data_IF_782702271678
#
_entry.id   IF_782702271678
#
_cell.length_a   1.000
_cell.length_b   1.000
_cell.length_c   1.000
_cell.angle_alpha   90.00
_cell.angle_beta   90.00
_cell.angle_gamma   90.00
#
_symmetry.space_group_name_H-M   'P 1'
#
loop_
_entity.id
_entity.type
_entity.pdbx_description
1 polymer ?
#
# COMPACT_ATOMS: atom_id res chain seq x y z
N UNK A 1 44.99 12.72 -83.48
CA UNK A 1 43.83 12.25 -83.33
C UNK A 1 43.82 11.66 -81.96
N UNK A 2 43.71 12.99 -80.90
CA UNK A 2 43.85 13.08 -79.53
C UNK A 2 42.32 13.42 -79.02
N UNK A 3 41.56 12.74 -78.45
CA UNK A 3 40.56 12.90 -77.79
C UNK A 3 40.16 13.34 -76.06
N UNK A 4 40.48 14.29 -75.79
CA UNK A 4 40.58 15.03 -74.45
C UNK A 4 39.03 14.09 -73.27
N UNK A 5 39.27 13.24 -72.27
CA UNK A 5 38.38 12.93 -71.65
C UNK A 5 37.99 13.84 -70.52
N UNK A 6 36.71 14.57 -70.40
CA UNK A 6 36.49 14.83 -69.13
C UNK A 6 36.06 14.62 -68.31
N UNK A 7 36.43 14.42 -66.51
CA UNK A 7 35.91 13.66 -65.66
C UNK A 7 35.10 15.02 -64.95
N UNK A 8 33.74 14.76 -64.85
CA UNK A 8 33.25 15.20 -63.94
C UNK A 8 32.96 14.28 -62.78
N UNK A 9 33.53 15.59 -61.34
CA UNK A 9 33.20 14.88 -60.31
C UNK A 9 31.46 15.67 -59.88
N UNK A 10 31.15 14.51 -59.21
CA UNK A 10 29.97 14.68 -58.87
C UNK A 10 30.08 14.50 -57.20
N UNK A 11 29.37 16.00 -56.62
CA UNK A 11 29.76 15.87 -55.41
C UNK A 11 28.30 15.29 -54.50
N UNK A 12 28.54 14.07 -53.98
CA UNK A 12 27.16 13.82 -53.27
C UNK A 12 27.06 14.38 -52.24
N UNK A 13 26.11 15.04 -51.40
CA UNK A 13 25.74 15.80 -50.22
C UNK A 13 25.57 14.59 -48.65
N UNK A 14 26.04 14.39 -47.90
CA UNK A 14 25.95 13.66 -47.41
C UNK A 14 24.79 14.43 -45.83
N UNK A 15 23.53 14.12 -45.98
CA UNK A 15 22.69 14.63 -45.14
C UNK A 15 23.08 13.68 -43.56
N UNK A 16 23.72 14.30 -42.50
CA UNK A 16 23.78 13.90 -41.21
C UNK A 16 22.43 13.69 -40.27
N UNK A 17 21.80 12.15 -40.41
CA UNK A 17 20.86 12.19 -39.37
C UNK A 17 21.09 12.55 -38.70
N UNK A 18 21.13 13.69 -37.46
CA UNK A 18 20.76 13.58 -36.02
C UNK A 18 20.10 13.02 -35.52
N UNK A 19 20.25 11.43 -35.45
CA UNK A 19 19.10 10.90 -34.37
C UNK A 19 19.47 11.65 -32.68
N UNK A 20 18.40 11.94 -32.33
CA UNK A 20 18.29 12.92 -31.15
C UNK A 20 18.15 10.75 -30.35
N UNK A 21 19.33 11.13 -29.71
CA UNK A 21 19.54 9.84 -28.93
C UNK A 21 18.95 10.95 -27.56
N UNK A 22 17.60 10.20 -26.99
CA UNK A 22 16.95 10.20 -26.13
C UNK A 22 17.95 9.69 -24.96
N UNK A 23 18.81 10.24 -24.31
CA UNK A 23 19.73 9.83 -23.17
C UNK A 23 18.60 8.97 -22.23
N UNK A 24 18.85 7.53 -22.28
CA UNK A 24 18.32 6.50 -20.98
C UNK A 24 18.46 7.08 -20.00
N UNK A 25 17.51 7.46 -19.09
CA UNK A 25 17.41 8.49 -17.82
C UNK A 25 18.36 7.50 -16.77
N UNK A 26 19.40 7.50 -16.36
CA UNK A 26 19.78 6.72 -15.33
C UNK A 26 19.36 6.62 -14.04
N UNK A 27 19.08 5.03 -13.78
CA UNK A 27 18.46 4.39 -13.02
C UNK A 27 19.19 5.24 -11.42
N UNK A 28 18.19 5.74 -10.54
CA UNK A 28 18.72 6.30 -9.56
C UNK A 28 17.77 5.82 -8.10
N UNK A 29 18.63 4.78 -7.32
CA UNK A 29 18.12 4.62 -6.22
C UNK A 29 17.24 5.77 -5.31
N UNK A 30 16.13 4.77 -4.80
CA UNK A 30 15.30 6.30 -4.02
C UNK A 30 15.90 6.35 -3.04
N UNK A 31 15.68 7.51 -2.76
CA UNK A 31 16.41 8.79 -1.57
C UNK A 31 15.01 9.62 -1.33
N UNK A 32 15.98 10.52 0.06
CA UNK A 32 14.86 11.52 0.58
C UNK A 32 15.44 12.58 -0.14
N UNK A 33 13.89 13.45 -0.49
CA UNK A 33 14.35 14.82 -0.93
C UNK A 33 15.04 15.90 -0.31
N UNK A 34 15.08 15.19 1.10
CA UNK A 34 15.52 16.30 1.78
C UNK A 34 15.83 14.88 3.42
N UNK A 35 17.33 15.58 3.98
CA UNK A 35 17.89 14.68 4.60
C UNK A 35 17.34 14.73 5.94
N UNK A 36 16.30 15.55 6.33
CA UNK A 36 15.95 15.37 7.78
C UNK A 36 14.27 14.41 7.69
N UNK A 37 13.65 14.24 6.47
CA UNK A 37 13.03 13.84 6.14
C UNK A 37 12.63 12.05 6.88
N UNK A 38 11.44 11.83 7.14
CA UNK A 38 11.00 10.89 7.39
C UNK A 38 9.71 9.88 6.61
N UNK A 39 9.87 8.54 6.46
CA UNK A 39 8.81 7.89 5.62
C UNK A 39 8.19 6.47 6.20
N UNK A 40 6.94 6.90 5.79
CA UNK A 40 6.11 5.03 5.70
C UNK A 40 5.86 4.57 4.23
N UNK A 41 5.99 3.30 4.20
CA UNK A 41 5.93 2.43 3.24
C UNK A 41 4.29 1.82 3.58
N UNK A 42 4.27 1.90 2.18
CA UNK A 42 2.48 1.35 1.88
C UNK A 42 2.65 0.48 0.92
N UNK A 43 2.57 -0.65 1.51
CA UNK A 43 2.18 -2.22 0.60
C UNK A 43 1.06 -2.46 0.44
N UNK A 44 1.18 -3.25 -0.93
CA UNK A 44 -0.35 -3.32 -1.69
C UNK A 44 -1.04 -4.24 -1.05
N UNK A 45 -2.14 -4.78 -1.68
CA UNK A 45 -2.67 -5.76 -1.25
C UNK A 45 -1.78 -7.17 -1.88
N UNK A 46 -1.52 -8.23 -1.27
CA UNK A 46 -0.61 -9.04 -1.38
C UNK A 46 -1.11 -10.35 -2.00
N UNK A 47 -2.53 -10.37 -2.12
CA UNK A 47 -2.94 -11.68 -2.34
C UNK A 47 -2.40 -12.58 -3.63
N UNK A 48 -2.10 -12.02 -4.53
CA UNK A 48 -1.40 -12.67 -6.11
C UNK A 48 -0.02 -13.00 -5.75
N UNK A 49 0.37 -12.39 -4.92
CA UNK A 49 2.11 -12.50 -4.54
C UNK A 49 2.31 -13.97 -3.86
N UNK A 50 0.92 -14.27 -3.36
CA UNK A 50 0.93 -15.69 -1.96
C UNK A 50 0.07 -16.37 -2.55
N UNK A 51 -0.79 -16.69 -3.53
CA UNK A 51 -1.56 -17.56 -4.29
C UNK A 51 -0.56 -18.36 -4.82
N UNK A 52 -0.29 -18.12 -5.52
CA UNK A 52 1.10 -18.46 -6.39
C UNK A 52 2.71 -19.03 -5.80
N UNK A 53 3.09 -20.14 -5.90
CA UNK A 53 4.53 -20.24 -5.54
C UNK A 53 5.69 -20.02 -6.11
N UNK A 54 5.43 -19.47 -7.30
CA UNK A 54 6.69 -18.91 -8.11
C UNK A 54 6.64 -17.05 -8.06
N UNK A 55 5.50 -16.37 -7.70
CA UNK A 55 5.54 -15.33 -7.15
C UNK A 55 5.95 -14.70 -5.41
N UNK A 56 6.27 -15.68 -4.74
CA UNK A 56 6.26 -15.33 -4.03
C UNK A 56 7.64 -14.78 -3.09
N UNK A 57 8.30 -14.92 -4.08
CA UNK A 57 10.05 -14.41 -3.68
C UNK A 57 9.89 -12.89 -4.42
N UNK A 58 8.79 -12.50 -4.52
CA UNK A 58 8.67 -11.30 -5.06
C UNK A 58 8.21 -10.40 -3.95
N UNK A 59 7.27 -10.74 -3.34
CA UNK A 59 7.05 -10.06 -1.97
C UNK A 59 7.97 -10.16 -0.91
N UNK A 60 9.31 -11.09 -0.99
CA UNK A 60 10.21 -11.61 0.09
C UNK A 60 11.16 -10.29 -0.86
N UNK A 61 11.42 -9.73 -2.00
CA UNK A 61 11.58 -9.28 -2.68
C UNK A 61 11.43 -7.36 -1.80
N UNK A 62 10.34 -7.43 -1.89
CA UNK A 62 10.15 -6.20 -1.64
C UNK A 62 10.07 -6.15 -0.24
N UNK A 63 9.71 -7.07 0.78
CA UNK A 63 9.95 -6.55 2.02
C UNK A 63 11.83 -6.77 2.90
N UNK A 64 12.11 -7.69 1.97
CA UNK A 64 13.59 -7.39 2.00
C UNK A 64 14.17 -6.08 1.64
N UNK A 65 13.24 -5.47 0.61
CA UNK A 65 14.09 -3.80 0.22
C UNK A 65 13.73 -2.75 1.15
N UNK A 66 12.37 -2.97 1.71
CA UNK A 66 12.54 -2.35 2.81
C UNK A 66 13.35 -1.92 3.60
N UNK A 67 13.61 -3.50 4.65
CA UNK A 67 14.56 -4.03 5.44
C UNK A 67 15.92 -3.19 5.25
N UNK A 68 16.68 -3.21 4.33
CA UNK A 68 18.05 -2.85 3.73
C UNK A 68 17.95 -1.28 3.29
N UNK A 69 16.50 -0.75 3.32
CA UNK A 69 16.48 0.84 2.82
C UNK A 69 15.82 1.55 4.70
N UNK A 70 15.49 0.83 5.56
CA UNK A 70 14.76 1.46 6.55
C UNK A 70 15.86 3.22 7.20
N UNK A 71 17.57 2.30 7.49
CA UNK A 71 17.89 3.73 7.57
C UNK A 71 18.09 4.85 6.14
N UNK A 72 18.14 4.40 5.66
CA UNK A 72 19.09 5.17 4.15
C UNK A 72 17.60 6.27 3.87
N UNK A 73 16.34 5.57 4.08
CA UNK A 73 14.95 6.39 3.85
C UNK A 73 14.49 6.57 4.84
N UNK A 74 14.92 6.37 6.05
CA UNK A 74 14.32 7.14 7.34
C UNK A 74 12.91 6.12 7.73
N UNK A 75 12.63 5.28 7.39
CA UNK A 75 11.37 4.35 7.18
C UNK A 75 10.97 4.53 8.74
N UNK A 76 9.99 4.86 9.42
CA UNK A 76 9.45 4.88 10.43
C UNK A 76 8.08 3.55 10.96
N UNK A 77 7.63 3.52 9.70
CA UNK A 77 6.61 2.98 9.60
C UNK A 77 5.92 1.36 8.30
N UNK A 78 5.58 1.01 8.31
CA UNK A 78 5.37 0.23 7.39
C UNK A 78 3.49 -0.17 7.21
N UNK A 79 3.37 0.16 6.26
CA UNK A 79 1.64 0.04 5.91
C UNK A 79 1.40 -1.58 5.27
N UNK A 80 -0.08 -1.85 5.35
CA UNK A 80 -0.35 -2.89 4.14
C UNK A 80 -1.70 -2.81 4.06
N UNK A 81 -2.43 -2.73 3.10
CA UNK A 81 -3.73 -2.38 2.53
C UNK A 81 -4.71 -3.98 2.80
N UNK A 82 -3.91 -4.78 2.79
CA UNK A 82 -5.18 -6.15 3.55
C UNK A 82 -4.94 -7.33 2.16
N UNK A 83 -5.98 -8.10 1.74
CA UNK A 83 -5.87 -8.76 1.34
C UNK A 83 -4.63 -9.54 1.57
N UNK A 84 -4.42 -10.18 2.46
CA UNK A 84 -3.16 -10.95 2.79
C UNK A 84 -3.02 -12.31 2.19
N UNK A 85 -4.04 -13.04 1.85
CA UNK A 85 -4.19 -13.78 0.98
C UNK A 85 -5.56 -13.84 0.16
N UNK A 86 -5.55 -14.99 -0.40
CA UNK A 86 -6.68 -15.09 -1.74
C UNK A 86 -7.69 -15.72 -0.94
N UNK A 87 -7.13 -16.54 -0.45
CA UNK A 87 -8.33 -17.71 0.43
C UNK A 87 -8.16 -17.74 1.98
N UNK A 88 -9.10 -17.54 2.90
CA UNK A 88 -8.42 -17.97 3.67
C UNK A 88 -8.89 -19.01 4.56
N UNK A 89 -9.81 -20.04 4.26
CA UNK A 89 -9.75 -21.42 4.70
C UNK A 89 -9.58 -22.78 3.72
N UNK A 90 -9.31 -22.11 2.73
CA UNK A 90 -8.85 -23.31 1.12
C UNK A 90 -8.16 -24.60 1.92
N UNK A 91 -8.32 -25.45 1.82
CA UNK A 91 -7.67 -26.77 2.44
C UNK A 91 -6.82 -27.00 1.62
N UNK A 92 -7.68 -27.26 0.25
CA UNK A 92 -7.15 -27.98 -1.12
C UNK A 92 -7.16 -26.84 -2.12
N UNK A 93 -6.38 -27.16 -2.89
CA UNK A 93 -6.09 -25.75 -4.12
C UNK A 93 -7.09 -26.67 -5.34
N UNK A 94 -7.42 -26.34 -6.16
CA UNK A 94 -8.00 -26.74 -7.36
C UNK A 94 -7.29 -26.10 -8.25
N UNK A 95 -5.95 -25.58 -8.38
CA UNK A 95 -5.07 -24.81 -9.26
C UNK A 95 -6.27 -23.88 -10.41
N UNK A 96 -7.13 -23.63 -9.95
CA UNK A 96 -7.61 -22.67 -10.88
C UNK A 96 -7.55 -21.08 -10.02
N UNK A 97 -7.59 -20.50 -9.16
CA UNK A 97 -7.23 -19.29 -8.29
C UNK A 97 -6.10 -19.35 -7.56
N UNK A 98 -4.90 -19.56 -8.03
CA UNK A 98 -3.72 -19.83 -7.27
C UNK A 98 -3.35 -21.42 -7.04
N UNK A 99 -2.16 -21.54 -6.79
CA UNK A 99 -1.71 -23.22 -6.64
C UNK A 99 -1.43 -23.48 -5.19
N UNK A 100 -1.76 -22.90 -4.07
CA UNK A 100 -1.46 -22.96 -2.92
C UNK A 100 -2.33 -23.34 -1.84
N UNK A 101 -2.90 -23.91 -1.10
CA UNK A 101 -3.56 -23.74 -0.28
C UNK A 101 -3.49 -23.04 1.25
N UNK A 102 -5.01 -22.18 1.39
CA UNK A 102 -4.54 -20.77 2.39
C UNK A 102 -3.70 -21.09 3.32
N UNK A 103 -3.61 -21.72 4.13
CA UNK A 103 -2.61 -22.12 5.09
C UNK A 103 -0.82 -21.83 4.70
N UNK A 104 -0.41 -22.36 3.18
CA UNK A 104 1.00 -22.15 2.57
C UNK A 104 1.09 -20.26 2.32
N UNK A 105 -0.68 -19.82 1.57
CA UNK A 105 -0.93 -18.45 1.71
C UNK A 105 -0.28 -17.56 2.72
N UNK A 106 -0.90 -18.03 4.33
CA UNK A 106 -0.75 -17.15 4.90
C UNK A 106 0.64 -17.48 5.51
N UNK A 107 1.36 -18.25 5.63
CA UNK A 107 2.46 -18.73 5.68
C UNK A 107 3.56 -17.75 4.85
N UNK A 108 3.00 -17.59 3.57
CA UNK A 108 4.18 -17.06 2.59
C UNK A 108 4.42 -15.69 2.98
N UNK A 109 2.88 -15.35 3.01
CA UNK A 109 2.76 -13.51 3.30
C UNK A 109 3.58 -13.33 5.09
N UNK A 110 3.38 -14.38 5.80
CA UNK A 110 3.87 -14.23 7.42
C UNK A 110 5.65 -14.49 7.72
N UNK A 111 6.16 -14.72 6.40
CA UNK A 111 7.33 -15.46 5.75
C UNK A 111 7.84 -14.15 5.39
N UNK A 112 7.41 -13.38 4.57
CA UNK A 112 8.01 -11.85 3.94
C UNK A 112 7.99 -11.03 5.05
N UNK A 113 6.94 -10.75 5.53
CA UNK A 113 6.60 -9.44 6.50
C UNK A 113 7.77 -9.90 7.64
N UNK A 114 8.01 -11.08 8.44
CA UNK A 114 9.25 -11.62 8.94
C UNK A 114 10.72 -10.98 9.09
N UNK A 115 10.98 -10.33 7.59
CA UNK A 115 11.69 -9.89 7.83
C UNK A 115 12.43 -8.51 8.24
N UNK A 116 10.66 -7.53 8.76
CA UNK A 116 10.83 -6.40 9.25
C UNK A 116 10.51 -6.47 10.92
N UNK A 117 10.53 -8.08 11.55
CA UNK A 117 10.76 -8.05 13.11
C UNK A 117 11.65 -7.72 13.50
N UNK A 118 11.45 -6.81 14.37
CA UNK A 118 12.15 -5.90 15.58
C UNK A 118 12.90 -4.75 14.99
N UNK A 119 12.74 -4.54 13.46
CA UNK A 119 13.44 -3.50 12.93
C UNK A 119 12.41 -2.21 12.44
N UNK A 120 11.35 -2.51 12.11
CA UNK A 120 10.46 -1.22 12.06
C UNK A 120 9.06 -2.14 11.76
N UNK A 121 8.22 -0.97 12.56
CA UNK A 121 6.42 -1.30 12.69
C UNK A 121 6.09 -1.44 11.84
N UNK A 122 4.85 -2.37 11.98
CA UNK A 122 3.90 -2.27 10.63
C UNK A 122 2.57 -3.05 11.21
N UNK A 123 1.66 -2.38 10.13
CA UNK A 123 0.32 -2.37 10.68
C UNK A 123 -0.18 -2.74 8.98
N UNK A 124 -0.85 -3.90 9.70
CA UNK A 124 -1.44 -4.62 7.94
C UNK A 124 -3.37 -4.75 8.13
N UNK A 125 -4.03 -4.26 7.19
CA UNK A 125 -5.30 -3.99 7.17
C UNK A 125 -5.56 -5.58 6.74
N UNK A 126 -6.61 -6.14 7.30
CA UNK A 126 -7.71 -7.26 7.19
C UNK A 126 -8.48 -6.97 5.78
N UNK A 127 -8.18 -7.59 4.81
CA UNK A 127 -9.09 -7.18 3.07
C UNK A 127 -10.47 -8.49 3.60
N UNK A 128 -11.28 -8.39 2.38
CA UNK A 128 -12.31 -9.34 2.27
C UNK A 128 -11.68 -10.87 1.84
N UNK A 129 -10.39 -11.28 1.27
CA UNK A 129 -10.52 -12.42 1.23
C UNK A 129 -9.73 -13.10 2.45
N UNK A 130 -8.97 -12.27 3.63
CA UNK A 130 -8.66 -12.69 4.71
C UNK A 130 -9.62 -13.13 5.89
N UNK A 131 -10.49 -13.49 5.06
CA UNK A 131 -11.87 -13.52 5.97
C UNK A 131 -12.96 -14.89 5.39
N UNK A 132 -13.65 -15.52 6.11
CA UNK A 132 -14.40 -16.77 4.95
C UNK A 132 -13.88 -17.59 5.07
N UNK A 133 -13.80 -18.58 4.16
CA UNK A 133 -13.58 -19.29 2.67
C UNK A 133 -12.69 -18.81 1.83
N UNK A 134 -13.40 -18.56 0.51
CA UNK A 134 -12.92 -17.70 -0.22
C UNK A 134 -12.59 -16.32 -0.38
N UNK A 135 -13.48 -15.70 0.39
CA UNK A 135 -13.94 -13.95 0.46
C UNK A 135 -14.89 -14.40 1.98
N UNK A 136 -14.93 -12.77 2.62
CA UNK A 136 -15.68 -12.71 3.32
C UNK A 136 -17.47 -13.43 3.32
N UNK A 137 -17.40 -14.48 3.18
CA UNK A 137 -18.61 -15.22 3.58
C UNK A 137 -19.21 -15.10 4.95
N UNK A 138 -17.75 -14.69 6.05
CA UNK A 138 -18.52 -14.85 7.35
C UNK A 138 -17.27 -13.85 7.83
N UNK A 139 -17.44 -13.36 8.94
CA UNK A 139 -16.42 -12.69 9.82
C UNK A 139 -14.99 -13.50 10.40
N UNK A 140 -14.86 -14.62 10.29
CA UNK A 140 -13.93 -15.67 10.74
C UNK A 140 -12.57 -15.38 9.46
N UNK A 141 -11.27 -15.83 10.56
CA UNK A 141 -10.10 -14.88 9.96
C UNK A 141 -9.07 -15.57 11.00
N UNK A 142 -8.01 -16.15 10.12
CA UNK A 142 -6.69 -16.71 10.22
C UNK A 142 -6.04 -15.31 10.92
N UNK A 143 -6.24 -14.14 10.54
CA UNK A 143 -5.33 -13.13 10.55
C UNK A 143 -4.28 -13.07 12.34
N UNK A 144 -4.78 -13.17 13.43
CA UNK A 144 -3.88 -13.29 14.36
C UNK A 144 -3.80 -14.65 14.76
N UNK A 145 -3.83 -15.84 14.13
CA UNK A 145 -2.88 -16.88 14.29
C UNK A 145 -1.31 -16.90 13.61
N UNK A 146 -1.26 -15.97 12.61
CA UNK A 146 -0.14 -15.73 11.66
C UNK A 146 0.31 -14.45 11.90
N UNK A 147 -0.63 -13.51 12.15
CA UNK A 147 0.08 -11.68 12.58
C UNK A 147 -0.13 -11.74 13.86
N UNK A 148 0.36 -12.75 14.76
CA UNK A 148 0.48 -11.79 16.47
C UNK A 148 0.87 -10.80 16.89
N UNK A 149 0.37 -9.52 17.91
CA UNK A 149 1.37 -8.74 17.94
C UNK A 149 2.27 -8.87 18.40
N UNK A 150 2.59 -9.67 19.59
CA UNK A 150 3.62 -9.87 19.81
C UNK A 150 5.30 -10.22 18.76
N UNK A 151 4.50 -11.12 17.59
CA UNK A 151 6.11 -11.42 16.70
C UNK A 151 6.74 -10.33 16.46
N UNK A 152 5.96 -9.03 16.54
CA UNK A 152 7.08 -7.43 16.23
C UNK A 152 7.19 -6.82 17.69
N UNK A 153 8.13 -6.72 18.86
CA UNK A 153 8.19 -6.00 19.50
C UNK A 153 7.88 -4.81 19.44
N UNK A 154 8.14 -3.88 18.20
CA UNK A 154 8.07 -2.20 18.14
C UNK A 154 6.23 -2.59 17.64
N UNK A 155 5.66 -3.43 17.20
CA UNK A 155 4.13 -3.06 16.64
C UNK A 155 3.34 -3.09 18.52
N UNK A 156 3.72 -4.27 19.07
CA UNK A 156 3.60 -4.49 20.46
C UNK A 156 3.49 -3.20 21.74
N UNK A 157 4.72 -2.97 21.33
CA UNK A 157 4.94 -1.38 22.31
C UNK A 157 4.38 -0.12 21.77
N UNK A 158 3.98 -0.12 20.42
CA UNK A 158 2.93 0.79 19.88
C UNK A 158 1.48 0.88 20.31
N UNK A 159 1.02 -0.37 20.09
CA UNK A 159 -0.28 -0.65 20.46
C UNK A 159 -0.56 0.34 21.51
N UNK A 160 -2.05 0.48 21.54
CA UNK A 160 -2.48 1.25 22.60
C UNK A 160 -4.06 0.85 22.63
N UNK A 161 -4.67 0.66 22.25
CA UNK A 161 -6.01 -0.09 22.10
C UNK A 161 -6.38 -1.31 21.20
N UNK A 162 -7.31 -2.06 21.23
CA UNK A 162 -7.74 -3.32 20.04
C UNK A 162 -9.34 -3.39 20.20
N UNK A 163 -9.85 -2.97 19.53
CA UNK A 163 -11.53 -3.73 19.05
C UNK A 163 -11.09 -5.09 19.14
N UNK A 164 -12.69 -5.68 19.02
CA UNK A 164 -13.11 -6.91 19.22
C UNK A 164 -13.06 -7.53 18.02
N UNK A 165 -12.74 -8.62 17.68
CA UNK A 165 -12.86 -9.45 15.65
C UNK A 165 -14.58 -10.02 16.68
N UNK A 166 -15.08 -10.99 15.84
CA UNK A 166 -16.26 -11.67 15.57
C UNK A 166 -16.40 -12.31 17.13
N UNK A 167 -15.90 -12.97 17.62
CA UNK A 167 -15.22 -13.97 18.67
C UNK A 167 -15.25 -13.56 19.74
N UNK A 168 -15.26 -11.85 19.65
CA UNK A 168 -15.43 -11.11 21.06
C UNK A 168 -13.98 -11.13 21.50
N UNK A 169 -12.82 -11.40 20.94
CA UNK A 169 -11.57 -11.14 21.39
C UNK A 169 -10.73 -10.19 20.73
N UNK A 170 -9.95 -9.01 21.94
CA UNK A 170 -9.47 -8.85 21.13
C UNK A 170 -8.48 -8.70 20.07
N UNK A 171 -8.32 -7.91 18.93
CA UNK A 171 -7.76 -8.49 17.62
C UNK A 171 -7.03 -6.83 17.00
N UNK A 172 -5.51 -7.09 16.39
CA UNK A 172 -5.03 -6.30 15.66
C UNK A 172 -5.71 -6.37 14.53
N UNK A 173 -6.49 -6.76 14.14
CA UNK A 173 -7.65 -6.62 12.51
C UNK A 173 -8.41 -4.92 12.75
N UNK A 174 -8.57 -4.98 14.51
CA UNK A 174 -9.32 -3.68 14.60
C UNK A 174 -8.50 -3.20 16.02
N UNK A 175 -7.15 -1.47 15.70
CA UNK A 175 -6.34 -1.44 17.02
C UNK A 175 -6.03 0.14 16.60
N UNK A 176 -5.40 0.34 17.98
CA UNK A 176 -4.82 1.65 17.54
C UNK A 176 -3.53 1.57 18.09
N UNK A 177 -2.41 2.13 17.23
CA UNK A 177 -1.19 2.36 17.54
C UNK A 177 -0.19 3.62 17.80
N UNK A 178 0.11 4.31 18.87
CA UNK A 178 0.77 5.27 18.97
C UNK A 178 2.77 5.50 18.60
N UNK A 179 2.87 6.38 17.82
CA UNK A 179 3.83 6.80 17.23
C UNK A 179 4.29 8.16 17.40
N UNK A 180 5.37 8.82 17.78
CA UNK A 180 5.78 9.83 17.66
C UNK A 180 6.85 10.16 16.44
N UNK A 181 6.80 11.09 15.63
CA UNK A 181 7.76 11.20 14.53
C UNK A 181 9.17 12.05 14.82
N UNK A 182 9.92 12.08 14.11
CA UNK A 182 11.32 12.17 14.43
C UNK A 182 10.83 13.85 14.87
N UNK A 183 10.02 14.72 14.17
CA UNK A 183 9.79 15.82 14.07
C UNK A 183 8.58 16.22 15.86
N UNK A 184 8.58 15.17 16.65
CA UNK A 184 7.69 16.19 17.43
C UNK A 184 6.22 15.72 17.03
N UNK A 185 5.63 15.52 16.13
CA UNK A 185 4.61 15.47 15.87
C UNK A 185 3.70 14.02 16.16
N UNK A 186 2.47 13.59 16.67
CA UNK A 186 2.21 12.99 17.39
C UNK A 186 1.17 12.12 16.48
N UNK A 187 1.26 10.81 16.64
CA UNK A 187 0.10 10.20 15.45
C UNK A 187 -0.46 8.81 16.08
N UNK A 188 -1.70 9.33 15.80
CA UNK A 188 -2.26 7.41 16.29
C UNK A 188 -3.06 6.64 14.98
N UNK A 189 -2.42 5.39 14.51
CA UNK A 189 -2.64 4.70 13.45
C UNK A 189 -4.43 3.99 14.21
N UNK A 190 -4.91 3.88 13.04
CA UNK A 190 -6.22 3.07 13.40
C UNK A 190 -6.64 2.04 12.48
N UNK A 191 -6.18 0.96 12.64
CA UNK A 191 -6.60 -0.08 12.15
C UNK A 191 -7.85 -0.40 12.00
N UNK A 192 -8.43 -1.20 10.64
CA UNK A 192 -10.04 -1.00 10.97
C UNK A 192 -10.20 -2.51 9.92
N UNK A 193 -10.88 -3.55 10.37
CA UNK A 193 -11.29 -4.37 9.36
C UNK A 193 -11.99 -4.19 8.50
N UNK A 194 -12.17 -5.16 7.67
CA UNK A 194 -12.48 -5.30 6.36
C UNK A 194 -14.31 -4.90 6.84
N UNK A 195 -15.00 -3.83 5.91
CA UNK A 195 -16.37 -3.72 6.00
C UNK A 195 -16.45 -3.47 7.17
N UNK A 196 -16.15 -2.41 8.48
CA UNK A 196 -16.27 -2.93 9.55
C UNK A 196 -17.57 -2.53 10.24
N UNK A 197 -17.81 -3.39 11.18
CA UNK A 197 -19.58 -3.64 11.73
C UNK A 197 -19.43 -2.12 12.51
N UNK A 198 -20.94 -2.17 12.51
CA UNK A 198 -21.63 -0.96 13.52
C UNK A 198 -20.38 -0.23 14.91
N UNK A 199 -20.13 -1.81 15.38
CA UNK A 199 -19.56 -1.71 16.68
C UNK A 199 -18.25 -1.50 16.70
N UNK A 200 -17.38 -1.93 15.45
CA UNK A 200 -16.22 -1.66 15.62
C UNK A 200 -16.06 0.39 15.20
N UNK A 201 -16.77 0.87 14.44
CA UNK A 201 -16.93 2.00 13.97
C UNK A 201 -17.18 2.88 15.43
N UNK A 202 -18.06 2.19 16.04
CA UNK A 202 -18.19 3.07 17.41
C UNK A 202 -17.12 3.16 18.49
N UNK A 203 -16.76 1.75 18.33
CA UNK A 203 -15.27 2.07 19.28
C UNK A 203 -14.22 2.47 18.41
N UNK A 204 -13.87 2.33 17.48
CA UNK A 204 -12.78 3.21 17.09
C UNK A 204 -13.21 4.76 17.47
N UNK A 205 -14.23 5.50 17.05
CA UNK A 205 -14.84 6.67 17.19
C UNK A 205 -14.42 7.41 18.21
N UNK A 206 -14.75 6.10 19.21
CA UNK A 206 -14.53 6.66 20.75
C UNK A 206 -13.20 6.98 21.22
N UNK A 207 -12.28 5.94 20.62
CA UNK A 207 -11.15 5.61 21.17
C UNK A 207 -10.02 6.47 20.59
N UNK A 208 -10.15 7.35 19.15
CA UNK A 208 -9.56 8.63 18.87
C UNK A 208 -10.31 9.50 19.32
N UNK A 209 -11.95 9.76 19.79
CA UNK A 209 -11.94 11.03 20.48
C UNK A 209 -11.70 11.07 21.99
N UNK A 210 -10.98 10.31 22.71
CA UNK A 210 -10.00 10.28 24.07
C UNK A 210 -8.91 11.42 23.90
N UNK A 211 -9.31 12.08 24.83
CA UNK A 211 -8.66 13.50 25.30
C UNK A 211 -7.33 13.56 25.10
N UNK A 212 -6.37 11.99 25.65
CA UNK A 212 -5.30 11.77 25.43
C UNK A 212 -4.83 11.76 23.88
N UNK A 213 -5.66 12.26 22.67
CA UNK A 213 -5.37 11.72 21.41
C UNK A 213 -5.75 13.26 21.19
N UNK A 214 -5.93 13.93 21.30
CA UNK A 214 -6.76 15.72 21.26
C UNK A 214 -6.06 16.11 20.00
N UNK A 215 -4.68 16.15 20.27
CA UNK A 215 -3.22 16.63 19.58
C UNK A 215 -2.51 15.62 18.85
N UNK A 216 -3.33 14.71 18.63
CA UNK A 216 -2.69 13.39 17.58
C UNK A 216 -3.02 13.93 16.17
N UNK A 217 -2.33 13.37 15.23
CA UNK A 217 -3.09 13.23 13.98
C UNK A 217 -3.09 11.36 13.92
N UNK A 218 -4.62 11.64 13.28
CA UNK A 218 -5.13 9.81 13.38
C UNK A 218 -4.62 9.63 11.48
N UNK A 219 -4.20 8.38 11.48
CA UNK A 219 -3.69 7.93 10.38
C UNK A 219 -5.00 6.45 10.64
N UNK A 220 -6.23 6.59 9.61
CA UNK A 220 -7.01 5.36 8.87
C UNK A 220 -6.20 4.46 8.18
N UNK A 221 -6.16 2.82 8.37
CA UNK A 221 -5.97 2.04 7.30
C UNK A 221 -7.22 1.20 7.68
N UNK A 222 -7.54 1.11 6.54
CA UNK A 222 -8.64 -0.18 6.28
C UNK A 222 -8.64 -0.48 4.47
N UNK A 223 -10.00 -1.74 4.08
CA UNK A 223 -9.21 -2.23 3.16
C UNK A 223 -10.21 -1.46 1.98
N UNK A 224 -11.47 -1.65 2.14
CA UNK A 224 -12.22 -1.02 0.85
C UNK A 224 -12.48 0.51 1.43
N UNK A 225 -12.50 1.39 0.52
CA UNK A 225 -12.63 2.93 0.74
C UNK A 225 -13.13 3.66 -0.43
N UNK A 226 -12.05 4.20 -1.42
CA UNK A 226 -12.41 4.81 -2.56
C UNK A 226 -12.92 3.68 -3.89
N UNK A 227 -12.90 3.96 -4.79
CA UNK A 227 -13.04 3.50 -6.27
C UNK A 227 -12.19 4.28 -7.28
N UNK A 228 -11.98 3.95 -8.26
CA UNK A 228 -11.04 4.21 -9.06
C UNK A 228 -11.22 5.70 -10.22
N UNK A 229 -12.73 5.77 -9.54
CA UNK A 229 -13.37 7.00 -9.67
C UNK A 229 -13.20 8.09 -8.65
N UNK A 230 -11.87 8.20 -7.32
CA UNK A 230 -12.07 8.84 -6.17
C UNK A 230 -13.06 9.23 -5.37
N UNK A 231 -14.14 8.14 -5.79
CA UNK A 231 -15.54 8.45 -4.89
C UNK A 231 -15.31 7.82 -3.84
N UNK A 232 -15.85 7.68 -2.56
CA UNK A 232 -16.26 7.00 -1.62
C UNK A 232 -17.30 5.73 -2.11
N UNK A 233 -16.59 4.57 -1.66
CA UNK A 233 -17.60 3.34 -1.79
C UNK A 233 -18.59 3.06 -0.88
N UNK A 234 -19.73 3.03 -1.90
CA UNK A 234 -21.03 2.96 -1.20
C UNK A 234 -21.76 1.78 -0.65
N UNK A 235 -21.21 0.51 -1.57
CA UNK A 235 -22.07 -0.74 -1.56
C UNK A 235 -21.00 -1.69 -2.21
N UNK A 236 -21.08 -3.04 -1.80
CA UNK A 236 -20.32 -3.82 -2.23
C UNK A 236 -21.15 -5.00 -2.25
N UNK A 237 -21.24 -6.36 -3.33
CA UNK A 237 -21.87 -7.62 -2.94
C UNK A 237 -21.59 -8.76 -2.33
N UNK A 238 -20.75 -8.61 -1.11
CA UNK A 238 -20.88 -9.56 -0.02
C UNK A 238 -22.00 -10.19 0.92
N UNK A 239 -22.04 -10.89 1.17
CA UNK A 239 -23.37 -11.92 1.90
C UNK A 239 -22.62 -11.76 3.34
N UNK A 240 -22.48 -10.62 4.11
CA UNK A 240 -22.27 -10.33 5.43
C UNK A 240 -23.27 -8.78 5.71
N UNK A 241 -23.62 -9.05 6.63
CA UNK A 241 -24.62 -8.06 7.20
C UNK A 241 -23.67 -7.09 8.08
N UNK A 242 -24.37 -5.70 8.74
CA UNK A 242 -23.97 -4.43 9.31
C UNK A 242 -22.29 -4.41 8.54
N UNK A 243 -22.02 -4.15 7.56
CA UNK A 243 -20.86 -4.03 6.77
C UNK A 243 -20.83 -2.25 6.07
N UNK A 244 -19.81 -1.82 6.77
CA UNK A 244 -19.42 -0.04 6.24
C UNK A 244 -18.40 -0.08 5.31
N UNK A 245 -18.99 -0.04 4.32
CA UNK A 245 -17.96 0.75 2.87
C UNK A 245 -17.19 1.99 3.11
N UNK A 246 -16.83 2.58 2.00
CA UNK A 246 -16.12 3.80 2.38
C UNK A 246 -17.01 4.97 2.59
N UNK A 247 -18.39 4.97 2.05
CA UNK A 247 -18.96 6.51 2.46
C UNK A 247 -19.53 5.79 3.61
N UNK A 248 -19.71 5.07 4.43
CA UNK A 248 -20.45 4.89 5.28
C UNK A 248 -19.27 5.07 6.58
N UNK A 249 -18.00 4.24 6.58
CA UNK A 249 -16.85 4.94 7.25
C UNK A 249 -16.38 6.16 6.96
N UNK A 250 -16.67 7.01 6.34
CA UNK A 250 -16.50 8.62 6.21
C UNK A 250 -17.74 8.85 7.01
N UNK A 251 -19.35 9.07 6.91
CA UNK A 251 -19.77 9.75 7.54
C UNK A 251 -19.94 9.27 8.47
N UNK A 252 -19.96 8.02 9.28
CA UNK A 252 -19.94 7.54 10.43
C UNK A 252 -18.71 7.83 11.57
N UNK A 253 -17.49 7.84 11.17
CA UNK A 253 -16.45 7.90 11.59
C UNK A 253 -15.20 9.47 11.10
N UNK A 254 -14.99 9.33 9.70
CA UNK A 254 -13.89 10.63 9.41
C UNK A 254 -14.51 11.85 9.02
N UNK A 255 -15.39 12.13 8.62
CA UNK A 255 -16.14 13.46 8.53
C UNK A 255 -16.66 13.91 9.73
N UNK A 256 -17.08 13.39 10.74
CA UNK A 256 -17.08 13.79 12.43
C UNK A 256 -15.83 14.28 13.27
N UNK A 257 -14.66 12.70 12.53
CA UNK A 257 -13.65 13.18 13.51
C UNK A 257 -13.10 14.87 13.97
N UNK A 258 -12.06 15.14 14.92
CA UNK A 258 -11.92 16.59 14.68
C UNK A 258 -9.72 16.16 14.31
N UNK A 259 -9.66 15.11 14.02
CA UNK A 259 -8.24 14.63 13.98
C UNK A 259 -7.72 13.70 13.38
N UNK A 260 -8.88 13.09 12.48
CA UNK A 260 -7.97 12.07 11.02
C UNK A 260 -7.85 13.22 10.00
N UNK A 261 -6.72 13.18 9.19
CA UNK A 261 -5.57 13.64 8.28
C UNK A 261 -5.61 12.85 7.08
N UNK A 262 -5.43 11.85 7.65
CA UNK A 262 -4.71 10.71 6.30
C UNK A 262 -6.21 9.05 6.46
N UNK A 263 -6.05 8.47 5.33
CA UNK A 263 -6.83 7.60 5.06
C UNK A 263 -6.10 6.29 4.23
N UNK A 264 -5.77 5.04 4.31
CA UNK A 264 -5.38 4.67 3.52
C UNK A 264 -5.80 3.30 3.23
N UNK A 265 -5.83 2.88 2.08
CA UNK A 265 -6.61 1.92 1.81
C UNK A 265 -6.14 1.05 0.28
N UNK A 266 -6.85 -0.35 -0.08
CA UNK A 266 -6.35 -0.82 -1.25
C UNK A 266 -7.58 -1.58 -1.62
N UNK A 267 -8.22 -2.83 -2.18
CA UNK A 267 -8.92 -3.23 -2.48
C UNK A 267 -9.51 -3.27 -3.90
N UNK A 268 -9.81 -2.21 -4.67
CA UNK A 268 -9.57 -1.77 -6.17
C UNK A 268 -8.67 -2.44 -6.83
N UNK A 269 -8.96 -3.22 -7.99
CA UNK A 269 -8.15 -3.63 -9.12
C UNK A 269 -8.72 -4.03 -10.57
N UNK A 270 -7.42 -3.66 -11.44
CA UNK A 270 -8.03 -3.68 -12.99
C UNK A 270 -6.77 -4.55 -13.39
N UNK A 271 -6.90 -5.65 -14.16
CA UNK A 271 -6.05 -6.63 -14.67
C UNK A 271 -4.89 -5.59 -15.73
N UNK A 272 -4.08 -5.64 -15.31
CA UNK A 272 -2.38 -4.62 -16.18
C UNK A 272 -3.12 -3.28 -16.69
N UNK A 273 -3.79 -2.54 -15.63
CA UNK A 273 -4.48 -0.81 -15.77
C UNK A 273 -4.07 -0.34 -14.10
N UNK A 274 -3.07 0.15 -14.23
CA UNK A 274 -2.70 1.03 -12.77
C UNK A 274 -3.53 1.75 -12.55
N UNK A 275 -4.16 2.49 -12.97
CA UNK A 275 -5.03 3.58 -12.86
C UNK A 275 -6.35 2.95 -12.22
N UNK A 276 -6.89 1.97 -12.82
CA UNK A 276 -7.83 0.95 -11.70
C UNK A 276 -7.50 0.86 -9.98
N UNK A 277 -5.77 0.52 -9.88
CA UNK A 277 -5.65 0.21 -8.88
C UNK A 277 -5.22 1.16 -7.63
N UNK A 278 -5.61 2.77 -8.22
CA UNK A 278 -5.32 3.97 -7.29
C UNK A 278 -6.43 4.89 -7.08
N UNK A 279 -6.70 5.57 -6.23
CA UNK A 279 -7.20 6.74 -6.04
C UNK A 279 -6.65 7.58 -5.24
N UNK A 280 -7.10 9.06 -5.03
CA UNK A 280 -6.63 9.74 -4.24
C UNK A 280 -7.69 11.30 -4.11
N UNK A 281 -8.23 11.57 -3.02
CA UNK A 281 -9.22 12.71 -2.88
C UNK A 281 -9.04 13.46 -1.66
N UNK A 282 -8.68 14.76 -1.69
CA UNK A 282 -9.03 15.63 -0.29
C UNK A 282 -10.38 15.80 0.07
N UNK A 283 -10.90 15.58 1.55
CA UNK A 283 -11.95 16.51 1.75
C UNK A 283 -11.67 16.88 3.50
N UNK A 284 -11.79 17.71 4.11
CA UNK A 284 -12.86 18.15 5.25
C UNK A 284 -13.33 17.81 6.15
N UNK A 285 -12.67 17.48 7.00
CA UNK A 285 -13.71 17.07 8.90
C UNK A 285 -14.53 18.12 9.47
N UNK A 286 -14.96 17.83 10.18
CA UNK A 286 -15.85 18.43 11.20
C UNK A 286 -14.58 19.81 11.57
N UNK A 287 -13.23 19.48 12.08
CA UNK A 287 -12.61 20.67 12.16
C UNK A 287 -12.10 21.29 11.55
N UNK A 288 -12.75 21.21 10.08
CA UNK A 288 -12.57 22.10 8.65
C UNK A 288 -10.65 21.11 8.38
N UNK A 289 -9.78 20.23 8.91
CA UNK A 289 -8.92 19.91 8.65
C UNK A 289 -8.76 18.83 7.05
N UNK A 290 -8.07 18.87 6.27
CA UNK A 290 -7.86 18.12 5.66
C UNK A 290 -7.64 16.73 6.01
N UNK A 291 -8.33 16.32 4.81
CA UNK A 291 -8.15 14.28 5.01
C UNK A 291 -8.06 14.08 3.87
N UNK A 292 -6.63 13.37 3.37
CA UNK A 292 -5.92 13.01 2.48
C UNK A 292 -6.01 11.78 2.30
N UNK A 293 -6.98 11.12 1.85
CA UNK A 293 -7.37 9.89 1.29
C UNK A 293 -6.60 9.04 -0.04
N UNK A 294 -6.17 7.98 0.57
CA UNK A 294 -5.43 6.98 -0.63
C UNK A 294 -5.79 6.06 -1.04
N UNK A 295 -6.13 5.50 -1.81
CA UNK A 295 -5.86 4.29 -2.51
C UNK A 295 -5.06 3.72 -3.50
N UNK A 296 -4.41 2.36 -2.73
CA UNK A 296 -3.27 1.58 -3.90
C UNK A 296 -2.96 0.35 -3.45
N UNK A 297 -3.91 -0.48 -4.98
CA UNK A 297 -3.39 -1.56 -4.54
C UNK A 297 -2.48 -2.32 -6.02
N UNK A 298 -1.32 -2.28 -5.99
CA UNK A 298 -0.91 -2.99 -7.57
C UNK A 298 -0.97 -4.49 -7.84
N UNK A 299 -1.61 -5.14 -7.01
CA UNK A 299 -2.14 -6.82 -7.21
C UNK A 299 -1.82 -7.21 -8.35
N UNK A 300 -2.12 -6.88 -9.33
CA UNK A 300 -2.89 -7.27 -10.73
C UNK A 300 -1.97 -6.22 -11.83
N UNK A 301 -1.15 -6.31 -11.80
CA UNK A 301 0.09 -5.63 -12.81
C UNK A 301 0.77 -7.06 -12.78
N UNK A 302 1.81 -6.62 -14.13
CA UNK A 302 2.43 -7.44 -14.28
C UNK A 302 1.77 -9.19 -14.43
N UNK A 303 0.40 -8.87 -15.39
CA UNK A 303 -0.23 -10.63 -16.30
C UNK A 303 -1.82 -10.33 -15.60
N UNK A 304 -2.20 -9.20 -14.63
CA UNK A 304 -3.36 -9.60 -14.49
C UNK A 304 -3.31 -10.56 -13.08
N UNK A 305 -4.50 -11.25 -12.80
CA UNK A 305 -4.76 -11.92 -11.24
C UNK A 305 -4.18 -13.23 -11.52
N UNK A 306 -3.57 -13.55 -12.43
CA UNK A 306 -2.88 -14.68 -12.47
C UNK A 306 -1.52 -14.68 -13.37
N UNK A 307 -1.07 -13.24 -12.94
CA UNK A 307 0.50 -12.58 -13.35
C UNK A 307 1.68 -13.10 -11.93
N UNK A 308 2.49 -11.97 -12.21
CA UNK A 308 3.46 -12.49 -11.22
C UNK A 308 3.13 -11.98 -9.72
N UNK A 309 1.92 -11.04 -9.57
CA UNK A 309 1.45 -10.98 -8.39
C UNK A 309 1.51 -9.36 -7.99
N UNK A 310 1.98 -8.47 -8.92
CA UNK A 310 1.89 -6.54 -8.83
C UNK A 310 3.19 -6.16 -9.52
N UNK A 311 4.01 -7.02 -9.91
CA UNK A 311 5.43 -6.12 -10.56
C UNK A 311 6.04 -5.36 -9.11
N UNK A 312 5.62 -5.99 -8.19
CA UNK A 312 6.11 -5.58 -6.61
C UNK A 312 6.17 -4.06 -6.81
N UNK A 313 5.11 -3.29 -6.64
CA UNK A 313 5.03 -1.87 -6.66
C UNK A 313 5.29 -1.75 -5.00
N UNK A 314 5.77 -0.48 -4.23
CA UNK A 314 5.55 -0.06 -3.63
C UNK A 314 5.15 1.49 -3.65
N UNK A 315 4.74 2.01 -2.17
CA UNK A 315 4.26 3.64 -2.14
C UNK A 315 5.27 4.15 -1.27
N UNK A 316 5.87 5.17 -1.88
CA UNK A 316 6.98 5.74 -0.35
C UNK A 316 6.49 7.10 -0.02
N UNK A 317 5.95 7.23 1.14
CA UNK A 317 5.48 8.38 1.63
C UNK A 317 6.30 9.24 2.42
N UNK A 318 7.11 10.24 2.05
CA UNK A 318 8.26 11.20 2.61
C UNK A 318 7.83 12.33 3.55
N UNK A 319 7.53 12.53 4.46
CA UNK A 319 6.95 13.40 5.28
C UNK A 319 8.63 14.21 5.28
N UNK A 320 8.14 15.42 5.04
CA UNK A 320 9.28 16.95 5.13
C UNK A 320 9.10 16.90 6.11
N UNK A 321 10.79 17.94 7.00
CA UNK A 321 10.58 18.15 8.07
C UNK A 321 10.38 19.61 8.46
N UNK A 322 9.01 20.28 7.36
CA UNK A 322 8.16 21.37 7.87
C UNK A 322 7.16 20.80 8.42
N UNK A 323 6.92 19.54 9.16
CA UNK A 323 5.37 18.75 9.51
C UNK A 323 4.24 19.06 8.70
N UNK A 324 4.49 19.06 7.86
CA UNK A 324 3.07 19.35 7.12
C UNK A 324 3.11 18.66 5.72
N UNK A 325 4.40 18.76 4.79
CA UNK A 325 3.83 18.13 3.33
C UNK A 325 4.20 16.77 3.23
N UNK A 326 3.99 16.11 2.43
CA UNK A 326 3.98 14.80 2.35
C UNK A 326 4.26 14.12 0.95
N UNK A 327 5.24 13.69 0.64
CA UNK A 327 5.58 13.28 -1.07
C UNK A 327 5.52 11.84 -1.12
N UNK A 328 4.60 11.57 -1.77
CA UNK A 328 4.48 9.99 -2.59
C UNK A 328 4.91 9.97 -3.56
N UNK A 329 5.76 8.71 -3.40
CA UNK A 329 6.53 8.38 -4.28
C UNK A 329 5.68 6.97 -4.97
N UNK A 330 6.32 6.54 -6.33
CA UNK A 330 5.44 4.87 -6.62
C UNK A 330 6.45 3.78 -7.25
N UNK A 331 7.35 2.85 -6.36
CA UNK A 331 8.44 2.22 -6.73
C UNK A 331 8.31 0.96 -6.62
N UNK A 332 9.38 -0.15 -7.51
CA UNK A 332 9.57 -1.08 -7.63
C UNK A 332 10.68 -1.92 -7.26
N UNK A 333 10.97 -2.66 -6.48
CA UNK A 333 12.23 -3.23 -5.74
C UNK A 333 11.92 -4.54 -6.44
N UNK A 334 11.55 -5.07 -7.33
CA UNK A 334 11.38 -6.00 -8.35
C UNK A 334 11.79 -5.62 -9.52
N UNK A 335 11.58 -4.61 -10.47
CA UNK A 335 12.08 -4.35 -11.31
C UNK A 335 13.87 -3.56 -11.13
N UNK A 336 14.11 -2.81 -9.92
CA UNK A 336 15.05 -2.33 -9.66
C UNK A 336 16.36 -3.14 -9.22
N UNK A 337 16.00 -4.21 -8.89
CA UNK A 337 17.12 -5.03 -8.07
C UNK A 337 18.15 -5.64 -9.79
N UNK A 338 17.79 -5.24 -10.71
CA UNK A 338 18.17 -5.93 -11.97
C UNK A 338 18.36 -4.48 -13.15
N UNK A 339 20.04 -4.47 -13.26
CA UNK A 339 20.28 -3.53 -14.32
C UNK A 339 19.11 -3.79 -15.45
N UNK A 340 19.25 -4.77 -15.80
CA UNK A 340 18.25 -4.95 -17.36
C UNK A 340 17.23 -4.13 -17.24
N UNK A 341 15.53 -4.27 -16.22
CA UNK A 341 14.65 -3.99 -15.73
C UNK A 341 14.85 -2.28 -15.08
N UNK A 342 15.68 -1.99 -14.22
CA UNK A 342 15.77 -0.98 -13.10
C UNK A 342 15.24 0.38 -13.86
N UNK A 343 15.44 0.50 -14.67
CA UNK A 343 14.71 1.46 -15.93
C UNK A 343 13.35 1.74 -15.59
N UNK A 344 12.68 0.52 -15.17
CA UNK A 344 11.00 0.66 -15.39
C UNK A 344 10.22 0.77 -13.54
N UNK A 345 11.42 1.00 -12.98
CA UNK A 345 11.34 1.20 -10.88
C UNK A 345 10.75 1.75 -11.01
N UNK A 346 10.28 3.00 -11.50
CA UNK A 346 9.48 3.97 -10.88
C UNK A 346 8.06 4.08 -11.64
N UNK A 347 6.87 4.19 -11.29
CA UNK A 347 5.87 4.88 -12.02
C UNK A 347 6.53 6.46 -12.02
N UNK A 348 5.84 6.63 -13.17
CA UNK A 348 5.87 8.47 -13.58
C UNK A 348 5.05 9.19 -14.02
N UNK A 349 3.60 8.55 -13.82
CA UNK A 349 2.26 9.15 -13.94
C UNK A 349 2.14 10.22 -12.96
N UNK A 350 1.55 11.22 -12.65
CA UNK A 350 1.15 12.71 -11.70
C UNK A 350 0.35 12.01 -10.83
N UNK A 351 -0.68 11.21 -10.89
CA UNK A 351 -1.58 10.23 -10.02
C UNK A 351 -0.43 8.92 -9.41
N UNK A 352 0.23 8.39 -9.28
CA UNK A 352 1.12 7.97 -8.68
C UNK A 352 2.62 8.40 -8.07
N UNK A 353 2.89 10.00 -8.38
CA UNK A 353 3.36 10.49 -7.60
C UNK A 353 3.29 12.20 -8.04
N UNK A 354 2.71 12.17 -6.60
CA UNK A 354 2.41 13.57 -6.18
C UNK A 354 2.78 14.02 -4.57
N UNK A 355 2.62 15.54 -4.42
CA UNK A 355 2.27 15.73 -3.10
C UNK A 355 1.22 16.15 -2.17
N UNK A 356 0.96 16.66 -1.05
CA UNK A 356 -0.15 17.04 -0.37
C UNK A 356 0.25 17.59 1.00
N UNK A 357 -0.70 17.85 1.59
CA UNK A 357 0.18 19.09 2.81
C UNK A 357 -1.50 18.30 4.19
N UNK A 358 -0.92 18.08 5.40
CA UNK A 358 -1.25 18.01 6.32
C UNK A 358 -1.97 19.21 6.69
N UNK A 359 -2.74 19.46 7.89
CA UNK A 359 -2.88 20.76 8.39
C UNK A 359 -2.18 20.74 9.87
#
# INVERSE_FOLDING_TARGET
MNRKYRFCIFLVPIFILTTSLRAQEAYTAPKLSNPDSWSIILVPDTQTYVKFERNQGILETMTAWISENIDALNIKMVLCTGDLVEQNELLVSDKINGNMPSRDQWRAVSHAFERLDGKVPYILAAGNHDFGYKSVENRKSNYNQYFPVHRNLLNAKALRAAGKNIDGLPSVENATYEFISPHQRKFLFLNLEFAPRDTILQWANSEISKEIYKDHTVVMLTHSYLNAQNKHMEKENYPIEDANYGKAIWEKLVAPSKNVQLVFSGHIGSPDNFKGHTAFKVDKNAAGKKVNQITFNAQAMGGGWHGNGGDGWLRLMEFLPDGKTVISTTFSPHFAISPATQKMAYQRDDYNNFSFQLD
#
